data_IF_674188746704
#
_entry.id   IF_674188746704
#
_cell.length_a   1.000
_cell.length_b   1.000
_cell.length_c   1.000
_cell.angle_alpha   90.00
_cell.angle_beta   90.00
_cell.angle_gamma   90.00
#
_symmetry.space_group_name_H-M   'P 1'
#
loop_
_entity.id
_entity.type
_entity.pdbx_description
1 polymer ?
#
# COMPACT_ATOMS: atom_id res chain seq x y z
N UNK A 1 -8.09 -35.62 -3.04
CA UNK A 1 -7.86 -35.61 -1.85
C UNK A 1 -9.14 -34.74 -1.63
N UNK A 2 -10.12 -34.96 -0.78
CA UNK A 2 -11.14 -34.16 -1.03
C UNK A 2 -11.12 -33.15 -0.21
N UNK A 3 -11.68 -31.66 -0.29
CA UNK A 3 -11.89 -30.92 0.66
C UNK A 3 -12.96 -30.84 1.23
N UNK A 4 -13.14 -31.33 2.26
CA UNK A 4 -14.32 -31.39 3.42
C UNK A 4 -14.78 -30.04 3.87
N UNK A 5 -15.64 -29.51 3.57
CA UNK A 5 -15.94 -28.08 3.87
C UNK A 5 -16.61 -27.97 5.13
N UNK A 6 -15.83 -28.10 6.31
CA UNK A 6 -15.94 -27.80 7.71
C UNK A 6 -16.73 -26.91 8.00
N UNK A 7 -17.13 -27.18 8.97
CA UNK A 7 -18.37 -25.80 9.62
C UNK A 7 -17.60 -24.43 9.96
N UNK A 8 -15.75 -24.69 9.81
CA UNK A 8 -15.06 -23.43 10.32
C UNK A 8 -15.15 -22.61 8.74
N UNK A 9 -14.98 -23.27 8.46
CA UNK A 9 -14.98 -22.22 6.64
C UNK A 9 -15.87 -21.80 6.37
N UNK A 10 -17.01 -21.95 6.54
CA UNK A 10 -18.04 -21.15 6.20
C UNK A 10 -18.38 -19.88 7.71
N UNK A 11 -18.02 -20.32 8.57
CA UNK A 11 -17.81 -18.79 9.66
C UNK A 11 -16.39 -18.15 8.84
N UNK A 12 -15.29 -18.55 8.40
CA UNK A 12 -14.28 -17.70 8.20
C UNK A 12 -14.72 -16.79 6.66
N UNK A 13 -15.47 -17.63 6.11
CA UNK A 13 -16.10 -16.61 4.57
C UNK A 13 -16.88 -15.76 4.62
N UNK A 14 -17.84 -15.86 6.09
CA UNK A 14 -18.58 -15.11 6.48
C UNK A 14 -18.18 -13.45 7.33
N UNK A 15 -17.07 -13.91 7.94
CA UNK A 15 -16.31 -12.99 8.78
C UNK A 15 -15.69 -12.35 8.06
N UNK A 16 -14.72 -12.89 6.81
CA UNK A 16 -14.78 -11.92 5.90
C UNK A 16 -15.61 -11.12 4.75
N UNK A 17 -16.55 -11.74 4.65
CA UNK A 17 -18.08 -10.64 3.94
C UNK A 17 -18.15 -9.30 4.76
N UNK A 18 -18.25 -10.01 6.36
CA UNK A 18 -18.54 -8.82 7.20
C UNK A 18 -17.28 -7.95 7.18
N UNK A 19 -16.05 -7.99 7.63
CA UNK A 19 -14.79 -7.16 7.06
C UNK A 19 -14.79 -6.30 5.82
N UNK A 20 -15.68 -6.74 4.77
CA UNK A 20 -15.24 -6.06 3.20
C UNK A 20 -16.24 -5.42 3.69
N UNK A 21 -17.81 -5.53 4.12
CA UNK A 21 -18.83 -4.41 3.92
C UNK A 21 -18.15 -3.16 5.01
N UNK A 22 -17.76 -3.61 6.31
CA UNK A 22 -17.52 -2.69 7.37
C UNK A 22 -16.28 -1.79 6.47
N UNK A 23 -15.65 -1.99 5.26
CA UNK A 23 -14.36 -1.00 4.85
C UNK A 23 -14.92 -0.44 3.94
N UNK A 24 -16.23 -1.25 3.44
CA UNK A 24 -16.94 -0.52 2.46
C UNK A 24 -17.65 0.96 2.80
N UNK A 25 -18.16 1.04 4.47
CA UNK A 25 -19.04 1.55 5.63
C UNK A 25 -18.05 2.40 5.90
N UNK A 26 -16.55 2.94 5.52
CA UNK A 26 -15.83 3.38 6.36
C UNK A 26 -15.34 3.42 7.84
N UNK A 27 -15.80 2.24 8.43
CA UNK A 27 -15.82 2.14 9.57
C UNK A 27 -14.76 1.38 10.20
N UNK A 28 -14.53 1.32 11.78
CA UNK A 28 -13.11 0.93 12.29
C UNK A 28 -13.56 -0.77 12.00
N UNK A 29 -12.14 -1.39 11.64
CA UNK A 29 -12.28 -2.92 11.39
C UNK A 29 -11.44 -3.38 12.57
N UNK A 30 -10.86 -2.79 13.35
CA UNK A 30 -10.27 -3.49 14.85
C UNK A 30 -11.27 -4.22 14.97
N UNK A 31 -12.12 -3.40 15.76
CA UNK A 31 -13.11 -4.20 16.63
C UNK A 31 -13.28 -5.83 16.23
N UNK A 32 -14.08 -6.05 15.02
CA UNK A 32 -14.59 -6.86 14.46
C UNK A 32 -14.08 -7.96 14.14
N UNK A 33 -12.27 -7.62 13.58
CA UNK A 33 -10.97 -8.57 13.19
C UNK A 33 -10.79 -9.09 14.90
N UNK A 34 -10.88 -8.27 16.02
CA UNK A 34 -10.97 -9.31 17.35
C UNK A 34 -11.83 -9.87 17.84
N UNK A 35 -13.05 -9.65 17.26
CA UNK A 35 -14.15 -10.27 17.19
C UNK A 35 -14.19 -11.67 16.84
N UNK A 36 -14.11 -11.81 15.17
CA UNK A 36 -13.33 -12.72 14.64
C UNK A 36 -12.38 -13.29 14.75
N UNK A 37 -11.64 -12.97 15.21
CA UNK A 37 -10.41 -13.86 16.00
C UNK A 37 -10.25 -14.94 16.89
N UNK A 38 -11.22 -14.38 17.85
CA UNK A 38 -11.95 -14.64 18.88
C UNK A 38 -13.24 -15.92 18.60
N UNK A 39 -14.43 -15.33 17.50
CA UNK A 39 -14.92 -16.60 17.38
C UNK A 39 -14.55 -17.64 16.66
N UNK A 40 -13.46 -17.57 15.96
CA UNK A 40 -12.62 -18.55 15.16
C UNK A 40 -11.63 -19.54 16.06
N UNK A 41 -11.56 -18.66 17.13
CA UNK A 41 -10.48 -19.40 18.05
C UNK A 41 -11.35 -20.27 18.96
N UNK A 42 -12.38 -19.91 19.74
CA UNK A 42 -13.41 -20.46 20.52
C UNK A 42 -14.02 -22.28 19.45
N UNK A 43 -14.29 -21.66 18.10
CA UNK A 43 -14.99 -22.93 17.61
C UNK A 43 -13.81 -23.92 16.99
N UNK A 44 -13.04 -23.40 17.11
CA UNK A 44 -11.77 -24.30 16.65
C UNK A 44 -11.18 -25.20 18.05
N UNK A 45 -11.05 -24.52 19.26
CA UNK A 45 -10.75 -24.67 20.27
C UNK A 45 -11.40 -25.21 21.68
N UNK A 46 -12.71 -24.80 21.55
CA UNK A 46 -13.36 -25.44 22.38
C UNK A 46 -13.39 -25.07 23.99
N UNK A 47 -12.45 -23.95 24.40
CA UNK A 47 -12.16 -23.79 25.90
C UNK A 47 -11.69 -21.91 25.76
N UNK A 48 -12.14 -21.11 26.35
CA UNK A 48 -12.07 -19.96 26.84
C UNK A 48 -10.70 -19.61 27.09
N UNK A 49 -9.79 -20.14 27.60
CA UNK A 49 -8.62 -19.24 27.91
C UNK A 49 -7.72 -19.30 26.98
N UNK A 50 -7.70 -20.56 26.37
CA UNK A 50 -6.93 -20.81 25.06
C UNK A 50 -7.40 -19.53 23.99
N UNK A 51 -8.71 -19.31 23.50
CA UNK A 51 -9.14 -18.70 23.10
C UNK A 51 -8.33 -17.15 23.36
N UNK A 52 -8.59 -16.23 24.53
CA UNK A 52 -7.95 -15.32 24.71
C UNK A 52 -6.50 -15.01 24.38
N UNK A 53 -5.65 -16.44 24.59
CA UNK A 53 -4.48 -16.41 24.17
C UNK A 53 -4.09 -16.27 22.78
N UNK A 54 -4.83 -16.97 21.90
CA UNK A 54 -5.10 -17.11 20.54
C UNK A 54 -5.02 -15.89 20.05
N UNK A 55 -5.93 -14.96 20.22
CA UNK A 55 -6.13 -13.05 20.06
C UNK A 55 -4.38 -12.58 20.17
N UNK A 56 -4.00 -12.86 21.23
CA UNK A 56 -2.49 -12.04 21.67
C UNK A 56 -1.65 -13.18 20.70
N UNK A 57 -1.70 -14.33 20.57
CA UNK A 57 -0.90 -14.95 19.55
C UNK A 57 -1.15 -14.16 17.93
N UNK A 58 -2.43 -13.73 17.92
CA UNK A 58 -2.46 -13.21 16.01
C UNK A 58 -1.42 -11.90 16.21
N UNK A 59 -2.10 -10.89 17.35
CA UNK A 59 -1.01 -10.16 17.22
C UNK A 59 0.02 -10.01 17.22
N UNK A 60 0.92 -10.96 18.31
CA UNK A 60 2.58 -11.31 17.61
C UNK A 60 2.77 -11.17 15.85
N UNK A 61 1.68 -12.71 15.40
CA UNK A 61 2.03 -12.80 14.14
C UNK A 61 1.66 -11.60 13.37
N UNK A 62 0.78 -10.92 13.64
CA UNK A 62 0.92 -9.46 12.56
C UNK A 62 1.98 -8.47 12.92
N UNK A 63 2.46 -8.47 13.91
CA UNK A 63 4.01 -7.69 14.20
C UNK A 63 5.15 -8.53 13.60
N UNK A 64 4.87 -9.89 13.80
CA UNK A 64 6.37 -10.63 12.80
C UNK A 64 6.45 -10.45 11.31
N UNK A 65 5.03 -10.27 11.04
CA UNK A 65 4.88 -10.32 9.24
C UNK A 65 5.40 -9.12 9.24
N UNK A 66 4.69 -7.77 9.92
CA UNK A 66 4.47 -6.42 9.46
C UNK A 66 6.12 -5.72 9.59
N UNK A 67 7.11 -6.19 10.97
CA UNK A 67 7.75 -5.77 10.74
C UNK A 67 8.92 -5.78 9.74
N UNK A 68 9.46 -6.97 9.43
CA UNK A 68 10.40 -7.29 7.97
C UNK A 68 9.82 -6.04 7.16
N UNK A 69 8.17 -6.27 6.94
CA UNK A 69 8.26 -5.29 5.40
C UNK A 69 8.24 -3.67 5.52
N UNK A 70 8.18 -3.34 6.84
CA UNK A 70 8.67 -2.03 7.13
C UNK A 70 10.00 -1.80 7.41
N UNK A 71 10.84 -2.62 7.47
CA UNK A 71 12.54 -2.75 7.68
C UNK A 71 13.14 -2.46 6.00
N UNK A 72 12.41 -3.23 5.06
CA UNK A 72 12.58 -3.30 3.87
C UNK A 72 12.30 -1.92 2.96
N UNK A 73 10.98 -1.25 3.32
CA UNK A 73 10.34 0.11 2.99
C UNK A 73 11.35 0.63 3.30
N UNK A 74 11.96 1.12 4.84
CA UNK A 74 12.83 1.82 5.52
C UNK A 74 14.30 1.46 4.24
N UNK A 75 14.71 1.04 4.50
CA UNK A 75 16.06 0.98 3.67
C UNK A 75 15.89 1.22 2.07
N UNK A 76 14.80 1.27 1.41
CA UNK A 76 14.35 0.99 0.24
C UNK A 76 13.93 2.74 0.12
N UNK A 77 13.52 3.51 0.40
CA UNK A 77 13.46 4.67 1.15
C UNK A 77 14.53 5.94 1.43
N UNK A 78 15.43 5.25 2.06
CA UNK A 78 16.81 5.59 2.44
C UNK A 78 17.79 5.58 1.22
N UNK A 79 17.77 4.54 0.54
CA UNK A 79 18.27 4.52 -0.36
C UNK A 79 18.08 5.25 -2.21
N UNK A 80 16.78 5.41 -2.10
CA UNK A 80 16.01 6.61 -3.32
C UNK A 80 16.34 8.09 -2.31
N UNK A 81 16.64 8.18 -0.98
CA UNK A 81 16.89 9.80 -0.60
C UNK A 81 18.28 10.25 -1.00
N UNK A 82 19.05 8.34 -1.15
CA UNK A 82 20.69 9.12 -1.34
C UNK A 82 21.08 9.13 -2.56
N UNK A 83 20.22 8.52 -3.49
CA UNK A 83 19.98 8.62 -4.51
C UNK A 83 19.75 10.07 -5.35
N UNK A 84 19.01 10.82 -4.39
CA UNK A 84 18.24 12.24 -4.54
C UNK A 84 19.28 13.42 -4.51
N UNK A 85 19.85 12.78 -2.95
CA UNK A 85 21.16 13.98 -2.55
C UNK A 85 22.05 14.13 -3.51
N UNK A 86 22.78 12.98 -4.58
CA UNK A 86 23.68 12.51 -4.49
C UNK A 86 23.89 13.42 -6.34
N UNK A 87 22.48 14.00 -6.54
CA UNK A 87 22.58 14.83 -7.85
C UNK A 87 21.99 13.60 -9.49
N UNK A 88 22.47 11.91 -8.92
CA UNK A 88 22.28 11.29 -10.23
C UNK A 88 20.81 11.05 -10.85
N UNK A 89 20.25 11.34 -9.67
CA UNK A 89 18.67 12.07 -10.30
C UNK A 89 18.81 12.74 -11.64
N UNK A 90 19.15 14.11 -11.66
CA UNK A 90 19.50 14.84 -12.95
C UNK A 90 20.21 14.16 -14.00
N UNK A 91 21.08 13.34 -13.62
CA UNK A 91 22.03 12.32 -14.74
C UNK A 91 21.34 11.47 -15.52
N UNK A 92 20.58 11.02 -14.57
CA UNK A 92 19.33 9.85 -15.15
C UNK A 92 18.25 9.93 -15.63
N UNK A 93 17.73 11.65 -15.29
CA UNK A 93 16.61 12.00 -15.90
C UNK A 93 16.67 12.59 -17.42
N UNK A 94 18.52 13.01 -17.82
CA UNK A 94 18.63 13.83 -19.10
C UNK A 94 18.13 12.46 -20.03
N UNK A 95 18.72 11.21 -20.08
CA UNK A 95 18.10 10.56 -21.02
C UNK A 95 16.46 10.58 -21.79
N UNK A 96 15.78 10.19 -20.59
CA UNK A 96 14.59 10.23 -20.42
C UNK A 96 13.34 11.17 -20.53
N UNK A 97 14.06 12.68 -20.34
CA UNK A 97 13.82 14.41 -20.91
C UNK A 97 13.67 14.00 -22.35
N UNK A 98 15.57 13.57 -23.07
CA UNK A 98 14.96 13.54 -24.81
C UNK A 98 14.11 12.65 -25.15
N UNK A 99 13.71 11.00 -24.71
CA UNK A 99 12.59 10.20 -24.75
C UNK A 99 10.92 10.74 -24.86
N UNK A 100 10.97 11.59 -23.91
CA UNK A 100 9.28 11.78 -23.44
C UNK A 100 9.12 13.02 -24.36
N UNK A 101 8.45 12.83 -25.29
CA UNK A 101 8.64 13.98 -26.32
C UNK A 101 7.03 14.08 -26.18
N UNK A 102 5.83 13.48 -25.80
CA UNK A 102 4.84 13.59 -25.56
C UNK A 102 4.24 12.71 -24.47
N UNK A 103 2.91 13.04 -23.86
CA UNK A 103 2.30 13.22 -22.37
C UNK A 103 1.59 11.53 -22.39
N UNK A 104 0.94 11.48 -23.83
CA UNK A 104 0.71 10.28 -23.72
C UNK A 104 1.16 8.71 -23.85
N UNK A 105 2.83 9.05 -24.44
CA UNK A 105 3.55 8.24 -23.59
C UNK A 105 4.34 7.60 -22.62
N UNK A 106 4.49 8.68 -21.86
CA UNK A 106 5.06 8.96 -20.31
C UNK A 106 4.12 8.27 -19.48
N UNK A 107 2.76 8.77 -19.24
CA UNK A 107 1.82 8.06 -18.80
C UNK A 107 1.66 6.26 -18.94
N UNK A 108 1.72 5.65 -20.23
CA UNK A 108 1.79 4.01 -20.74
C UNK A 108 3.26 3.33 -20.05
N UNK A 109 4.56 4.38 -20.29
CA UNK A 109 5.80 3.84 -19.90
C UNK A 109 5.65 3.68 -18.26
N UNK A 110 5.12 4.96 -17.81
CA UNK A 110 5.08 5.08 -15.94
C UNK A 110 4.13 3.67 -15.54
N UNK A 111 2.73 3.74 -16.41
CA UNK A 111 1.92 2.52 -15.92
C UNK A 111 2.69 0.73 -16.40
N UNK A 112 3.31 0.85 -17.03
CA UNK A 112 3.96 -0.53 -17.83
C UNK A 112 4.88 -0.58 -16.57
N UNK A 113 5.60 0.53 -16.38
CA UNK A 113 6.91 0.54 -15.53
C UNK A 113 6.27 0.00 -13.91
N UNK A 114 5.16 0.97 -13.83
CA UNK A 114 4.54 0.70 -12.47
C UNK A 114 3.76 -0.91 -12.14
N UNK A 115 3.88 -1.43 -13.80
CA UNK A 115 2.72 -3.17 -13.40
C UNK A 115 4.25 -4.16 -13.58
N UNK A 116 5.30 -3.67 -13.88
CA UNK A 116 6.13 -4.64 -13.74
C UNK A 116 7.16 -4.83 -12.74
N UNK A 117 7.35 -3.84 -11.73
CA UNK A 117 8.11 -3.61 -10.28
C UNK A 117 7.13 -3.91 -9.66
N UNK A 118 5.73 -3.68 -9.58
CA UNK A 118 4.59 -4.22 -8.53
C UNK A 118 4.98 -5.42 -8.59
N UNK A 119 5.42 -6.52 -9.45
CA UNK A 119 5.14 -8.05 -9.17
C UNK A 119 6.60 -8.21 -8.84
N UNK A 120 7.29 -7.59 -8.61
CA UNK A 120 8.66 -7.84 -8.10
C UNK A 120 9.09 -7.61 -7.12
N UNK A 121 8.57 -6.27 -6.59
CA UNK A 121 9.15 -5.54 -5.59
C UNK A 121 7.88 -5.51 -4.47
N UNK A 122 6.79 -6.59 -4.61
CA UNK A 122 5.42 -6.27 -3.87
C UNK A 122 4.75 -4.87 -4.16
N UNK A 123 3.76 -4.66 -4.38
CA UNK A 123 3.24 -3.44 -4.64
C UNK A 123 2.99 -2.21 -3.27
N UNK A 124 3.64 -2.07 -2.10
CA UNK A 124 3.84 -1.22 -1.03
C UNK A 124 5.23 -0.89 -1.73
N UNK A 125 6.65 -1.35 -1.62
CA UNK A 125 7.67 -0.74 -1.95
C UNK A 125 8.09 0.01 -3.08
N UNK A 126 7.45 -0.78 -4.52
CA UNK A 126 7.43 -0.42 -5.72
C UNK A 126 6.48 1.06 -6.01
N UNK A 127 5.62 1.05 -5.23
CA UNK A 127 5.15 2.66 -5.33
C UNK A 127 6.10 3.91 -4.95
N UNK A 128 6.72 3.50 -3.25
CA UNK A 128 7.69 4.43 -2.54
C UNK A 128 8.23 4.47 -3.60
N UNK A 129 9.26 3.76 -4.56
CA UNK A 129 10.54 4.03 -5.08
C UNK A 129 9.67 4.47 -6.37
N UNK A 130 9.04 4.11 -7.11
CA UNK A 130 8.24 5.08 -8.22
C UNK A 130 7.79 6.46 -7.72
N UNK A 131 6.89 6.75 -6.78
CA UNK A 131 7.11 7.83 -6.18
C UNK A 131 7.98 8.82 -6.09
N UNK A 132 9.22 8.67 -5.80
CA UNK A 132 10.35 9.38 -5.34
C UNK A 132 11.16 9.61 -6.14
N UNK A 133 11.48 8.21 -7.35
CA UNK A 133 12.29 8.43 -8.31
C UNK A 133 11.20 9.34 -9.83
N UNK A 134 9.92 9.27 -9.99
CA UNK A 134 8.84 9.50 -11.07
C UNK A 134 8.27 11.00 -10.57
N UNK A 135 7.95 11.26 -9.61
CA UNK A 135 7.38 12.52 -9.27
C UNK A 135 8.34 14.29 -9.58
N UNK A 136 9.35 13.93 -9.39
CA UNK A 136 10.15 14.92 -10.29
C UNK A 136 10.23 14.64 -11.29
N UNK A 137 10.25 13.73 -11.98
CA UNK A 137 10.10 13.83 -13.28
C UNK A 137 9.03 14.17 -13.94
N UNK A 138 7.94 13.90 -13.42
CA UNK A 138 6.38 13.88 -13.94
C UNK A 138 6.36 15.62 -13.34
N UNK A 139 6.97 15.76 -12.91
CA UNK A 139 6.89 18.04 -12.34
C UNK A 139 7.53 18.14 -13.50
N UNK A 140 8.84 18.40 -14.09
CA UNK A 140 9.48 18.76 -14.89
C UNK A 140 8.76 18.45 -16.34
N UNK A 141 8.24 17.46 -16.78
CA UNK A 141 8.19 17.25 -18.01
C UNK A 141 6.42 17.96 -18.62
N UNK A 142 5.79 18.73 -17.47
CA UNK A 142 4.40 19.29 -18.01
C UNK A 142 3.72 18.21 -18.74
N UNK A 143 3.59 17.06 -18.29
CA UNK A 143 2.35 16.35 -18.03
C UNK A 143 1.57 17.27 -17.28
N UNK A 144 0.08 17.09 -18.17
CA UNK A 144 -1.39 16.91 -17.29
C UNK A 144 -1.06 16.28 -16.22
N UNK A 145 -0.89 17.55 -15.05
CA UNK A 145 -1.23 17.02 -13.81
C UNK A 145 -2.37 17.08 -13.50
N UNK A 146 -3.23 17.05 -14.49
CA UNK A 146 -4.78 17.70 -14.25
C UNK A 146 -5.65 16.30 -13.67
N UNK A 147 -5.12 15.72 -13.19
CA UNK A 147 -5.53 14.67 -11.59
C UNK A 147 -5.42 15.21 -10.46
N UNK A 148 -4.47 15.63 -10.63
CA UNK A 148 -3.51 16.35 -9.32
C UNK A 148 -3.72 17.40 -9.34
N UNK A 149 -3.64 18.69 -10.02
CA UNK A 149 -4.25 20.00 -10.24
C UNK A 149 -5.21 20.50 -10.10
N UNK A 150 -6.26 19.51 -10.14
CA UNK A 150 -7.73 19.98 -10.07
C UNK A 150 -8.28 19.15 -9.07
N UNK A 151 -7.62 18.12 -7.99
CA UNK A 151 -7.89 18.07 -6.70
C UNK A 151 -7.00 18.53 -5.50
N UNK A 152 -5.97 18.84 -6.00
CA UNK A 152 -5.10 19.43 -4.87
C UNK A 152 -6.13 20.99 -4.99
N UNK A 153 -6.14 21.35 -5.79
CA UNK A 153 -6.56 23.12 -6.07
C UNK A 153 -8.09 22.89 -5.66
N UNK A 154 -9.06 21.73 -5.45
CA UNK A 154 -10.33 21.71 -4.81
C UNK A 154 -10.79 21.91 -3.46
N UNK A 155 -9.15 21.45 -2.49
CA UNK A 155 -8.73 21.89 -1.10
C UNK A 155 -7.98 22.83 -0.77
N UNK A 156 -6.82 23.48 -1.71
CA UNK A 156 -6.30 24.44 -1.28
C UNK A 156 -6.18 25.68 -1.87
N UNK A 157 -7.97 26.13 -2.12
CA UNK A 157 -7.79 27.42 -1.90
C UNK A 157 -8.20 28.14 -0.70
N UNK A 158 -6.87 28.03 0.22
CA UNK A 158 -7.28 29.35 1.23
C UNK A 158 -5.81 29.39 1.43
N UNK A 159 -4.98 29.99 -0.02
CA UNK A 159 -3.48 30.52 0.24
C UNK A 159 -3.98 31.68 1.10
N UNK A 160 -3.86 32.27 1.96
CA UNK A 160 -3.30 33.23 3.16
C UNK A 160 -2.60 33.37 3.68
N UNK A 161 -1.36 33.96 3.60
CA UNK A 161 -0.84 34.34 4.77
C UNK A 161 0.81 33.22 4.74
N UNK A 162 1.69 34.09 3.79
CA UNK A 162 3.18 33.50 4.89
C UNK A 162 3.44 35.10 4.60
N UNK A 163 3.96 35.90 5.25
CA UNK A 163 5.76 36.06 5.57
C UNK A 163 6.46 35.50 5.87
#
# INVERSE_FOLDING_TARGET
MGVELTALHWIYVSFICIIIALMVWRKDTSLVCMVGIFLLAITATGSLPLSISTIFKSFIYAITELLPTILVISIIVSMSKLLTITGMNEVMIAPFAKLIRTPSLAYWTIGILMMMISWFFWPSPAVALLGAVLLPVAVRVGLPALGVAKAIKRNFFNVNVLP
#
